data_IF_236838836384
#
_entry.id   IF_236838836384
#
_cell.length_a   1.000
_cell.length_b   1.000
_cell.length_c   1.000
_cell.angle_alpha   90.00
_cell.angle_beta   90.00
_cell.angle_gamma   90.00
#
_symmetry.space_group_name_H-M   'P 1'
#
loop_
_entity.id
_entity.type
_entity.pdbx_description
1 polymer ?
#
# COMPACT_ATOMS: atom_id res chain seq x y z
N UNK A 1 17.43 8.01 -1.25
CA UNK A 1 16.51 8.38 0.24
C UNK A 1 15.70 9.23 -0.94
N UNK A 2 15.18 8.60 -1.67
CA UNK A 2 13.70 9.33 -2.23
C UNK A 2 12.63 8.48 -1.51
N UNK A 3 12.17 9.87 -0.68
CA UNK A 3 10.93 9.84 -0.07
C UNK A 3 9.60 10.33 -0.85
N UNK A 4 9.33 9.91 -1.13
CA UNK A 4 7.83 10.86 -2.14
C UNK A 4 7.34 11.83 -1.36
N UNK A 5 7.60 12.70 -1.02
CA UNK A 5 6.66 13.70 0.07
C UNK A 5 5.95 14.44 -1.05
N UNK A 6 4.14 14.03 -0.93
CA UNK A 6 3.35 15.13 -1.66
C UNK A 6 3.77 16.23 -0.77
N UNK A 7 3.95 17.29 -2.18
CA UNK A 7 3.87 18.68 -2.00
C UNK A 7 2.29 19.10 -1.57
N UNK A 8 2.31 20.20 -0.90
CA UNK A 8 0.74 20.79 -0.58
C UNK A 8 0.81 21.83 -1.51
N UNK A 9 -0.45 21.68 -2.34
CA UNK A 9 -1.21 22.63 -2.81
C UNK A 9 -2.06 23.42 -2.35
N UNK A 10 -2.39 24.46 -1.72
CA UNK A 10 -3.42 25.13 -1.23
C UNK A 10 -4.42 25.60 -1.95
N UNK A 11 -5.77 26.22 -1.53
CA UNK A 11 -6.72 27.00 -1.51
C UNK A 11 -7.63 26.34 -2.50
N UNK A 12 -9.16 26.50 -2.11
CA UNK A 12 -10.38 27.46 -1.78
C UNK A 12 -11.39 26.63 -3.10
N UNK A 13 -12.61 26.57 -3.10
CA UNK A 13 -13.34 27.03 -2.56
C UNK A 13 -14.92 26.44 -2.27
N UNK A 14 -15.72 27.03 -1.40
CA UNK A 14 -16.96 26.61 -0.74
C UNK A 14 -18.09 27.08 -2.38
N UNK A 15 -18.95 26.01 -2.17
CA UNK A 15 -20.09 26.72 -2.26
C UNK A 15 -21.29 25.13 -2.55
N UNK A 16 -22.51 25.94 -2.40
CA UNK A 16 -23.43 24.96 -1.30
C UNK A 16 -24.71 24.72 -2.29
N UNK A 17 -24.64 23.26 -2.96
CA UNK A 17 -25.97 22.62 -3.09
C UNK A 17 -26.41 21.35 -2.28
N UNK A 18 -27.45 21.28 -2.19
CA UNK A 18 -27.99 20.10 -1.51
C UNK A 18 -28.35 18.97 -2.43
N UNK A 19 -27.75 18.08 -3.19
CA UNK A 19 -28.42 16.89 -3.84
C UNK A 19 -27.01 15.66 -3.06
N UNK A 20 -27.75 14.70 -3.13
CA UNK A 20 -26.93 13.10 -3.05
C UNK A 20 -25.42 13.29 -2.38
N UNK A 21 -25.69 13.10 -1.25
CA UNK A 21 -24.07 13.17 -0.44
C UNK A 21 -23.59 11.44 -1.04
N UNK A 22 -22.87 12.06 -2.38
CA UNK A 22 -21.48 11.54 -2.57
C UNK A 22 -20.56 11.57 -1.51
N UNK A 23 -19.90 11.08 -1.00
CA UNK A 23 -18.63 11.98 -0.11
C UNK A 23 -17.63 11.88 -0.99
N UNK A 24 -17.45 13.30 -1.35
CA UNK A 24 -16.12 13.34 -2.49
C UNK A 24 -14.97 13.22 -1.18
N UNK A 25 -14.56 11.82 -1.08
CA UNK A 25 -12.77 11.96 -0.43
C UNK A 25 -11.76 10.95 -1.56
N UNK A 26 -11.72 12.27 -2.55
CA UNK A 26 -10.24 11.65 -2.90
C UNK A 26 -9.94 9.91 -3.61
N UNK A 27 -10.01 10.45 -4.76
CA UNK A 27 -9.81 8.95 -5.85
C UNK A 27 -8.08 8.07 -5.58
N UNK A 28 -8.25 7.84 -5.03
CA UNK A 28 -7.38 6.46 -5.24
C UNK A 28 -7.79 5.33 -4.22
N UNK A 29 -7.96 4.15 -4.42
CA UNK A 29 -8.14 2.85 -3.42
C UNK A 29 -7.05 2.62 -2.79
N UNK A 30 -7.09 3.30 -1.09
CA UNK A 30 -5.89 2.95 -0.10
C UNK A 30 -5.97 1.41 -0.22
N UNK A 31 -4.72 0.73 -0.95
CA UNK A 31 -4.54 0.08 -0.69
C UNK A 31 -4.49 -0.79 0.62
N UNK A 32 -5.19 -1.73 1.20
CA UNK A 32 -5.55 -2.35 2.29
C UNK A 32 -5.22 -3.72 2.36
N UNK A 33 -4.85 -4.41 3.10
CA UNK A 33 -5.21 -6.14 3.42
C UNK A 33 -5.99 -6.06 4.28
N UNK A 34 -7.05 -6.80 3.97
CA UNK A 34 -7.93 -7.56 5.30
C UNK A 34 -7.75 -8.94 4.86
N UNK A 35 -6.91 -9.76 4.93
CA UNK A 35 -6.32 -10.94 5.00
C UNK A 35 -4.85 -11.31 4.10
N UNK A 36 -4.08 -11.75 5.17
CA UNK A 36 -2.23 -12.37 4.11
C UNK A 36 -2.58 -13.72 3.82
N UNK A 37 -1.40 -13.58 2.98
CA UNK A 37 -1.06 -14.89 2.80
C UNK A 37 -0.75 -15.96 3.82
N UNK A 38 -1.79 -17.24 4.02
CA UNK A 38 -1.07 -18.52 4.99
C UNK A 38 0.07 -18.73 4.78
N UNK A 39 0.47 -19.03 3.62
CA UNK A 39 1.95 -19.92 3.06
C UNK A 39 2.93 -18.29 2.88
N UNK A 40 3.88 -18.70 2.78
CA UNK A 40 5.52 -17.71 2.10
C UNK A 40 5.24 -18.66 0.75
N UNK A 41 5.32 -16.79 0.55
CA UNK A 41 5.60 -16.60 -1.03
C UNK A 41 7.26 -16.86 -1.40
N UNK A 42 7.58 -17.92 -2.39
CA UNK A 42 8.44 -18.10 -3.23
C UNK A 42 9.62 -16.61 -3.43
N UNK A 43 10.90 -16.16 -2.59
CA UNK A 43 11.06 -15.17 -2.78
C UNK A 43 11.66 -14.80 -4.59
N UNK A 44 11.72 -15.66 -5.42
CA UNK A 44 12.66 -15.52 -6.59
C UNK A 44 10.97 -15.03 -7.26
N UNK A 45 9.74 -14.77 -6.90
CA UNK A 45 8.49 -14.73 -7.92
C UNK A 45 8.55 -12.88 -7.28
N UNK A 46 8.77 -12.54 -5.84
CA UNK A 46 8.80 -10.94 -5.99
C UNK A 46 9.64 -10.27 -6.53
N UNK A 47 8.99 -9.26 -7.42
CA UNK A 47 9.85 -8.74 -7.64
C UNK A 47 9.96 -6.95 -6.93
N UNK A 48 8.74 -6.64 -5.94
CA UNK A 48 9.09 -5.54 -5.52
C UNK A 48 8.04 -5.58 -4.37
N UNK A 49 7.99 -4.35 -3.30
CA UNK A 49 6.71 -4.51 -2.43
C UNK A 49 6.02 -2.87 -2.32
N UNK A 50 5.01 -2.49 -1.52
CA UNK A 50 4.06 -1.32 -1.08
C UNK A 50 3.93 -1.57 0.46
N UNK A 51 4.13 -1.00 0.67
CA UNK A 51 3.46 -0.88 2.32
C UNK A 51 2.12 -0.28 2.29
N UNK A 52 0.88 -0.94 3.47
CA UNK A 52 -0.20 -0.49 3.37
C UNK A 52 -0.41 1.09 3.48
N UNK A 53 -1.36 1.72 3.78
CA UNK A 53 -1.64 2.79 4.54
C UNK A 53 -1.89 3.06 5.92
N UNK A 54 -1.33 3.64 6.45
CA UNK A 54 -1.39 3.62 8.27
C UNK A 54 -3.09 4.00 8.79
N UNK A 55 -3.49 4.49 7.27
CA UNK A 55 -5.48 4.08 7.91
C UNK A 55 -5.64 3.01 7.27
N UNK A 56 -5.38 1.89 7.55
CA UNK A 56 -5.54 0.84 7.11
C UNK A 56 -5.99 0.23 8.67
N UNK A 57 -7.05 -0.73 8.91
CA UNK A 57 -7.00 -1.33 10.25
C UNK A 57 -6.28 -2.10 10.82
N UNK A 58 -5.49 -2.80 9.76
CA UNK A 58 -4.17 -3.46 9.59
C UNK A 58 -3.24 -3.13 8.98
N UNK A 59 -2.05 -3.90 9.64
CA UNK A 59 -0.55 -2.93 8.98
C UNK A 59 -0.42 -4.18 8.08
N UNK A 60 -0.16 -4.18 6.72
CA UNK A 60 0.17 -5.34 5.69
C UNK A 60 1.20 -4.43 4.84
N UNK A 61 1.94 -5.29 4.09
CA UNK A 61 2.71 -5.32 2.76
C UNK A 61 2.32 -6.24 2.02
N UNK A 62 2.16 -5.33 0.72
CA UNK A 62 1.45 -5.98 -0.73
C UNK A 62 2.92 -6.28 -1.08
N UNK A 63 3.22 -6.98 -1.50
CA UNK A 63 4.04 -7.95 -2.12
C UNK A 63 3.59 -7.50 -3.78
N UNK A 64 4.47 -7.44 -4.86
CA UNK A 64 4.47 -7.36 -6.23
C UNK A 64 5.15 -8.37 -6.84
N UNK A 65 4.33 -9.38 -7.46
CA UNK A 65 5.45 -10.65 -7.96
C UNK A 65 5.62 -10.31 -9.80
N UNK A 66 6.53 -11.17 -10.02
CA UNK A 66 6.83 -10.56 -11.63
C UNK A 66 5.88 -11.12 -12.35
N UNK A 67 4.77 -11.73 -12.62
CA UNK A 67 3.23 -12.11 -12.78
C UNK A 67 2.31 -10.83 -12.94
N UNK A 68 2.59 -10.02 -12.00
CA UNK A 68 1.77 -8.74 -11.88
C UNK A 68 0.82 -8.67 -11.12
N UNK A 69 0.86 -9.84 -10.02
CA UNK A 69 -0.35 -10.29 -9.06
C UNK A 69 0.20 -9.62 -7.59
N UNK A 70 -0.39 -9.09 -6.91
CA UNK A 70 -0.08 -8.68 -5.50
C UNK A 70 -0.53 -9.45 -4.43
N UNK A 71 0.28 -9.39 -3.47
CA UNK A 71 -0.18 -10.32 -2.26
C UNK A 71 0.29 -9.88 -1.16
N UNK A 72 -0.88 -9.67 -0.29
CA UNK A 72 -0.98 -9.18 0.98
C UNK A 72 -0.12 -10.24 1.94
N UNK A 73 0.49 -9.71 2.62
CA UNK A 73 1.88 -10.51 3.91
C UNK A 73 1.37 -9.76 4.98
N UNK A 74 1.54 -10.15 5.92
CA UNK A 74 1.82 -9.98 7.54
C UNK A 74 3.03 -9.46 8.06
N UNK A 75 3.15 -8.02 8.27
CA UNK A 75 4.35 -7.41 8.54
C UNK A 75 5.08 -8.74 9.51
N UNK A 76 4.61 -8.61 10.66
CA UNK A 76 5.17 -9.61 11.69
C UNK A 76 5.86 -10.89 11.07
N UNK A 77 5.76 -11.49 10.14
CA UNK A 77 6.71 -12.73 9.88
C UNK A 77 7.93 -12.26 9.36
N UNK A 78 8.56 -13.46 9.59
CA UNK A 78 10.18 -13.52 9.39
C UNK A 78 10.34 -12.87 8.00
N UNK A 79 9.91 -14.15 7.55
CA UNK A 79 10.53 -14.04 5.80
C UNK A 79 9.37 -12.61 4.80
N UNK A 80 8.74 -11.89 5.70
CA UNK A 80 8.19 -10.77 5.13
C UNK A 80 8.85 -9.44 5.24
N UNK A 81 9.88 -9.56 6.52
CA UNK A 81 10.70 -8.86 7.03
C UNK A 81 11.84 -8.64 6.09
N UNK A 82 12.59 -9.97 5.77
CA UNK A 82 13.50 -10.22 5.17
C UNK A 82 13.22 -9.88 3.67
N UNK A 83 12.08 -10.49 3.44
CA UNK A 83 11.93 -10.01 1.52
C UNK A 83 12.35 -8.79 1.52
N UNK A 84 11.39 -7.71 2.36
CA UNK A 84 11.52 -6.27 2.49
C UNK A 84 12.92 -5.42 2.48
N UNK A 85 13.43 -6.25 3.21
CA UNK A 85 15.08 -5.68 3.88
C UNK A 85 15.74 -5.92 2.21
N UNK A 86 15.91 -7.19 1.96
CA UNK A 86 16.30 -7.57 0.79
C UNK A 86 16.15 -6.90 -0.97
N UNK A 87 14.86 -6.38 -0.84
CA UNK A 87 14.37 -5.80 -1.92
C UNK A 87 15.07 -3.96 -1.87
N UNK A 88 14.79 -3.51 -0.21
CA UNK A 88 15.22 -2.07 0.05
C UNK A 88 17.03 -2.20 -0.58
N UNK A 89 17.63 -3.42 0.00
CA UNK A 89 19.07 -3.25 -0.39
C UNK A 89 19.42 -3.39 -1.63
N UNK A 90 18.95 -3.77 -2.62
CA UNK A 90 18.70 -3.95 -4.51
C UNK A 90 17.60 -2.82 -4.49
N UNK A 91 17.68 -1.62 -4.39
CA UNK A 91 16.80 -0.32 -4.80
C UNK A 91 17.70 1.03 -5.69
#
# INVERSE_FOLDING_TARGET
MKKCIPKPLSLQEAESRPGYFLPMGADSPTACCFSYVARESQRKFIEDYLETSSQCSQPGVIFLTKRGRQVCADPNENWVQEYVTDLELNA
#
